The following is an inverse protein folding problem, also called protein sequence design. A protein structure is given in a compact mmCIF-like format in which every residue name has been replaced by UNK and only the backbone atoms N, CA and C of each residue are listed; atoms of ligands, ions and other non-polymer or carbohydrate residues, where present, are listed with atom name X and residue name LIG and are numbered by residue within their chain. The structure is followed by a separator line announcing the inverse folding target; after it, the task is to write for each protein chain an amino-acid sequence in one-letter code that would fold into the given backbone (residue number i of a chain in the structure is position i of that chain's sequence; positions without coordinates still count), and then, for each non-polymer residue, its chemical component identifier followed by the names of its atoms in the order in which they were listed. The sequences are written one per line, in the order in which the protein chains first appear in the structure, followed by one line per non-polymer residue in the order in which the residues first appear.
data_IF_352172821260
#
_entry.id   IF_352172821260
#
_cell.length_a   1.000
_cell.length_b   1.000
_cell.length_c   1.000
_cell.angle_alpha   90.00
_cell.angle_beta   90.00
_cell.angle_gamma   90.00
#
_symmetry.space_group_name_H-M   'P 1'
#
loop_
_entity.id
_entity.type
_entity.pdbx_description
1 polymer ?
#
# COMPACT_ATOMS: atom_id res chain seq x y z
N UNK A 1 -10.84 -56.66 1.15
CA UNK A 1 -11.26 -55.51 1.28
C UNK A 1 -11.48 -54.41 1.92
N UNK A 2 -11.04 -54.71 3.65
CA UNK A 2 -11.75 -53.88 4.54
C UNK A 2 -10.37 -52.80 4.85
N UNK A 3 -9.18 -53.76 4.48
CA UNK A 3 -7.73 -52.78 4.31
C UNK A 3 -7.43 -51.42 3.51
N UNK A 4 -8.40 -51.55 2.21
CA UNK A 4 -8.28 -50.20 1.33
C UNK A 4 -8.92 -49.18 2.33
N UNK A 5 -10.47 -49.60 2.38
CA UNK A 5 -10.87 -48.71 3.03
C UNK A 5 -10.86 -47.87 4.37
N UNK A 6 -9.76 -48.77 5.07
CA UNK A 6 -9.32 -48.18 5.97
C UNK A 6 -8.29 -46.92 5.65
N UNK A 7 -7.16 -47.85 4.66
CA UNK A 7 -6.46 -46.72 4.25
C UNK A 7 -6.83 -45.07 3.25
N UNK A 8 -7.80 -45.54 3.18
CA UNK A 8 -8.45 -44.14 2.34
C UNK A 8 -9.28 -43.18 3.46
N UNK A 9 -9.52 -43.23 4.81
CA UNK A 9 -9.97 -43.12 6.09
C UNK A 9 -9.10 -42.28 6.79
N UNK A 10 -7.85 -42.88 7.04
CA UNK A 10 -6.70 -42.51 7.28
C UNK A 10 -5.95 -41.42 6.93
N UNK A 11 -6.17 -41.82 5.22
CA UNK A 11 -5.36 -40.81 4.32
C UNK A 11 -6.36 -39.35 4.46
N UNK A 12 -7.78 -39.22 4.15
CA UNK A 12 -8.74 -38.35 4.76
C UNK A 12 -8.27 -38.01 6.05
N UNK A 13 -7.90 -38.17 6.79
CA UNK A 13 -8.15 -37.83 7.94
C UNK A 13 -6.57 -37.04 8.16
N UNK A 14 -5.45 -37.53 7.50
CA UNK A 14 -4.29 -36.60 7.79
C UNK A 14 -4.81 -35.71 6.46
N UNK A 15 -5.37 -35.36 5.98
CA UNK A 15 -5.64 -34.75 4.91
C UNK A 15 -6.87 -33.23 5.77
N UNK A 16 -7.61 -33.91 6.21
CA UNK A 16 -8.17 -32.60 7.52
C UNK A 16 -7.23 -31.92 8.68
N UNK A 17 -6.34 -32.67 9.03
CA UNK A 17 -5.53 -32.26 9.74
C UNK A 17 -4.08 -31.26 9.55
N UNK A 18 -3.85 -31.38 7.88
CA UNK A 18 -2.80 -30.23 7.42
C UNK A 18 -3.70 -28.64 6.89
N UNK A 19 -5.05 -29.15 7.47
CA UNK A 19 -5.71 -27.20 7.35
C UNK A 19 -5.83 -26.53 8.74
N UNK A 20 -4.98 -27.13 9.57
CA UNK A 20 -4.89 -26.22 11.13
C UNK A 20 -3.52 -25.55 11.03
N UNK A 21 -3.47 -25.00 9.69
CA UNK A 21 -2.62 -23.19 10.21
C UNK A 21 -3.48 -22.65 10.61
N UNK A 22 -2.41 -22.73 12.43
CA UNK A 22 -3.46 -21.60 12.99
C UNK A 22 -2.98 -20.22 12.81
N UNK A 23 -4.09 -19.72 12.13
CA UNK A 23 -4.28 -18.45 11.90
C UNK A 23 -3.48 -17.66 12.91
N UNK A 24 -2.55 -16.57 12.79
CA UNK A 24 -2.09 -15.95 13.57
C UNK A 24 -2.66 -14.92 13.87
N UNK A 25 -3.29 -15.07 15.23
CA UNK A 25 -4.25 -14.71 15.99
C UNK A 25 -3.82 -13.05 16.75
N UNK A 26 -2.51 -13.05 16.82
CA UNK A 26 -2.10 -11.52 17.54
C UNK A 26 -1.30 -10.84 16.70
N UNK A 27 -1.35 -9.52 16.75
CA UNK A 27 -0.43 -9.15 16.13
C UNK A 27 1.08 -8.77 16.57
N UNK A 28 2.18 -8.63 15.74
CA UNK A 28 3.51 -8.36 16.35
C UNK A 28 3.83 -7.36 15.62
N UNK A 29 5.27 -7.13 16.34
CA UNK A 29 6.65 -6.37 15.87
C UNK A 29 7.60 -7.27 15.73
N UNK A 30 8.72 -6.96 14.89
CA UNK A 30 9.86 -7.35 14.98
C UNK A 30 11.08 -6.26 15.07
N UNK A 31 11.74 -6.32 15.67
CA UNK A 31 12.84 -5.25 15.90
C UNK A 31 14.20 -5.31 15.18
N UNK A 32 15.25 -4.52 14.91
CA UNK A 32 16.35 -4.23 14.53
C UNK A 32 17.30 -5.47 15.32
N UNK A 33 16.93 -5.86 16.20
CA UNK A 33 17.89 -6.44 17.21
C UNK A 33 17.58 -8.42 17.33
N UNK A 34 16.12 -8.54 16.21
CA UNK A 34 15.34 -9.56 15.93
C UNK A 34 14.47 -10.11 16.67
N UNK A 35 14.19 -9.29 17.84
CA UNK A 35 13.21 -9.62 19.05
C UNK A 35 11.72 -9.46 18.32
N UNK A 36 11.12 -10.76 18.52
CA UNK A 36 9.14 -10.47 18.11
C UNK A 36 8.67 -10.04 19.54
N UNK A 37 7.64 -8.55 19.52
CA UNK A 37 7.00 -8.56 20.28
C UNK A 37 5.54 -8.91 19.44
N UNK A 38 4.90 -9.71 20.28
CA UNK A 38 3.65 -9.77 20.42
C UNK A 38 3.03 -7.84 20.97
N UNK A 39 1.87 -7.60 19.90
CA UNK A 39 1.24 -6.03 20.73
C UNK A 39 -0.42 -6.20 20.42
N UNK A 40 -0.98 -5.54 21.53
CA UNK A 40 -2.31 -5.56 20.74
C UNK A 40 -3.16 -4.46 19.69
N UNK A 41 -2.15 -4.23 19.38
CA UNK A 41 -2.27 -2.80 18.55
C UNK A 41 -1.14 -2.19 18.03
N UNK A 42 -1.13 -1.54 16.97
CA UNK A 42 0.07 -0.39 16.83
C UNK A 42 -0.97 0.61 15.50
N UNK A 43 -0.63 1.51 15.74
CA UNK A 43 -0.84 2.70 15.18
C UNK A 43 0.77 2.70 13.86
N UNK A 44 0.51 3.26 13.14
CA UNK A 44 1.57 3.80 11.99
C UNK A 44 1.48 4.75 11.94
N UNK A 45 2.46 5.76 12.16
CA UNK A 45 3.03 6.87 12.12
C UNK A 45 3.74 7.95 11.21
N UNK A 46 3.87 8.85 11.11
CA UNK A 46 5.49 9.57 10.02
C UNK A 46 6.57 9.34 11.19
N UNK A 47 7.31 8.79 10.56
CA UNK A 47 9.01 8.18 11.23
C UNK A 47 8.62 7.24 12.42
N UNK A 48 7.40 6.36 13.04
CA UNK A 48 7.06 5.98 14.24
C UNK A 48 6.09 5.24 14.64
N UNK A 49 6.18 4.21 14.91
CA UNK A 49 5.20 3.19 14.86
C UNK A 49 4.80 3.28 16.64
N UNK A 50 3.43 3.58 16.75
CA UNK A 50 3.00 3.75 18.48
C UNK A 50 2.34 1.99 18.99
N UNK A 51 2.79 1.31 19.47
CA UNK A 51 2.20 -0.20 19.60
C UNK A 51 1.85 0.37 21.10
N UNK A 52 0.97 -0.72 21.20
CA UNK A 52 -0.42 -0.77 22.60
C UNK A 52 0.20 -2.69 23.17
N UNK A 53 0.74 -2.26 24.25
CA UNK A 53 1.02 -3.69 25.25
C UNK A 53 0.38 -4.10 26.42
N UNK A 54 -0.34 -4.72 27.03
CA UNK A 54 -0.98 -4.52 28.04
C UNK A 54 -1.17 -3.19 28.27
N UNK A 55 -2.13 -2.53 27.90
CA UNK A 55 -2.43 -0.98 28.05
C UNK A 55 -1.29 0.07 28.01
N UNK A 56 0.11 -0.45 28.31
CA UNK A 56 1.16 0.43 27.92
C UNK A 56 1.34 0.94 26.63
N UNK A 57 1.79 1.94 26.27
CA UNK A 57 1.91 2.75 25.16
C UNK A 57 3.93 2.60 24.96
N UNK A 58 3.87 2.04 23.48
CA UNK A 58 5.71 2.27 23.51
C UNK A 58 5.46 2.69 21.61
N UNK A 59 6.60 3.88 22.27
CA UNK A 59 6.58 4.44 20.13
C UNK A 59 8.38 3.91 19.34
N UNK A 60 8.08 3.64 18.98
CA UNK A 60 9.42 2.83 18.04
C UNK A 60 9.97 3.63 17.33
N UNK A 61 10.97 3.91 16.25
CA UNK A 61 11.10 4.64 15.32
C UNK A 61 11.12 3.58 14.35
N UNK A 62 10.96 3.86 12.68
CA UNK A 62 11.33 3.02 11.91
C UNK A 62 12.65 1.98 11.86
N UNK A 63 12.92 2.64 11.90
CA UNK A 63 14.47 2.14 12.09
C UNK A 63 14.84 1.06 12.72
N UNK A 64 13.86 1.14 14.12
CA UNK A 64 14.09 0.14 15.29
C UNK A 64 13.34 -1.02 15.02
N UNK A 65 12.87 -1.42 13.15
CA UNK A 65 11.88 -2.17 13.41
C UNK A 65 12.33 -2.92 12.08
N UNK A 66 12.10 -4.33 11.71
CA UNK A 66 12.19 -4.95 10.29
C UNK A 66 11.09 -5.47 10.60
N UNK A 67 9.98 -5.89 10.85
CA UNK A 67 8.52 -6.10 10.49
C UNK A 67 7.80 -5.90 11.32
N UNK A 68 6.49 -5.98 10.51
CA UNK A 68 5.13 -5.80 11.10
C UNK A 68 4.09 -6.85 11.04
N UNK A 69 3.07 -7.14 11.80
CA UNK A 69 2.02 -7.92 11.09
C UNK A 69 0.60 -7.67 12.16
N UNK A 70 -0.59 -7.10 11.40
CA UNK A 70 -1.93 -6.52 11.57
C UNK A 70 -2.37 -8.05 11.31
N UNK A 71 -2.92 -8.75 12.71
CA UNK A 71 -3.63 -10.13 12.92
C UNK A 71 -5.31 -9.43 12.21
N UNK A 72 -5.70 -8.22 12.25
CA UNK A 72 -7.08 -8.23 12.35
C UNK A 72 -7.49 -8.53 10.80
N UNK A 73 -6.02 -7.79 10.14
CA UNK A 73 -5.77 -7.19 8.66
C UNK A 73 -5.69 -8.52 7.73
N UNK A 74 -4.87 -9.16 8.65
CA UNK A 74 -3.98 -10.56 8.01
C UNK A 74 -3.01 -10.16 6.91
N UNK A 75 -2.46 -8.96 7.50
CA UNK A 75 -1.11 -8.26 6.77
C UNK A 75 0.03 -8.11 7.24
N UNK A 76 0.99 -8.49 6.26
CA UNK A 76 2.43 -8.69 6.80
C UNK A 76 3.13 -7.59 6.34
N UNK A 77 3.69 -6.96 7.15
CA UNK A 77 4.91 -5.67 6.35
C UNK A 77 6.06 -6.24 7.20
N UNK A 78 6.84 -6.80 6.36
CA UNK A 78 8.31 -6.84 6.33
C UNK A 78 9.34 -5.81 5.99
N UNK A 79 10.23 -5.25 7.16
CA UNK A 79 11.27 -4.31 7.11
C UNK A 79 11.04 -3.17 6.18
N UNK A 80 10.05 -2.53 6.61
CA UNK A 80 9.47 -1.36 5.92
C UNK A 80 9.71 -1.35 4.19
N UNK A 81 9.55 -1.99 3.44
CA UNK A 81 10.12 -2.25 1.98
C UNK A 81 9.88 -1.00 1.44
N UNK A 82 10.97 -0.42 0.72
CA UNK A 82 10.79 0.30 -0.54
C UNK A 82 9.36 1.13 -1.33
N UNK A 83 8.54 0.13 -0.96
CA UNK A 83 7.01 0.23 -1.43
C UNK A 83 6.47 1.79 -0.56
N UNK A 84 7.26 2.00 0.76
CA UNK A 84 7.31 3.78 1.35
C UNK A 84 7.99 4.63 1.35
N UNK A 85 8.35 4.92 0.85
CA UNK A 85 9.17 6.05 0.28
C UNK A 85 8.74 7.27 0.97
N UNK A 86 9.99 8.07 1.44
CA UNK A 86 9.66 9.50 2.08
C UNK A 86 10.16 10.46 1.33
N UNK A 87 9.09 11.26 0.75
CA UNK A 87 9.03 12.31 0.19
C UNK A 87 8.64 13.80 0.69
N UNK A 88 9.12 14.42 0.57
CA UNK A 88 9.43 16.39 0.94
C UNK A 88 8.08 16.64 0.15
N UNK A 89 7.06 17.06 0.68
CA UNK A 89 6.13 17.43 -0.16
C UNK A 89 6.40 19.21 -0.29
N UNK A 90 5.53 19.90 -0.78
CA UNK A 90 5.87 21.23 -1.63
C UNK A 90 6.01 21.97 -0.44
N UNK A 91 4.98 22.00 0.66
CA UNK A 91 5.17 22.53 2.06
C UNK A 91 6.10 21.88 2.92
N UNK A 92 7.74 21.23 2.72
CA UNK A 92 8.53 21.13 3.41
C UNK A 92 8.05 19.72 4.28
N UNK A 93 6.60 19.48 4.43
CA UNK A 93 6.16 18.31 4.98
C UNK A 93 6.86 17.21 4.17
N UNK A 94 6.79 16.37 5.21
CA UNK A 94 7.44 14.74 4.48
C UNK A 94 6.17 13.64 4.74
N UNK A 95 6.03 13.28 3.87
CA UNK A 95 4.75 12.05 3.46
C UNK A 95 5.33 11.01 3.08
N UNK A 96 4.72 10.02 3.60
CA UNK A 96 5.05 8.50 3.52
C UNK A 96 3.94 8.02 2.29
N UNK A 97 4.35 7.50 1.01
CA UNK A 97 3.57 6.75 0.22
C UNK A 97 3.75 5.26 0.08
N UNK A 98 3.04 4.47 -0.51
CA UNK A 98 2.81 3.15 -0.80
C UNK A 98 3.07 3.12 -3.19
N UNK A 99 4.53 3.12 -2.97
CA UNK A 99 4.60 2.34 -4.08
C UNK A 99 3.93 1.57 -4.77
N UNK A 100 3.33 1.82 -5.84
CA UNK A 100 2.49 0.71 -6.90
C UNK A 100 3.24 0.31 -7.99
N UNK A 101 4.22 0.87 -8.17
CA UNK A 101 5.00 0.56 -9.67
C UNK A 101 6.62 0.94 -9.63
N UNK A 102 7.43 -0.49 -9.83
CA UNK A 102 8.96 -0.36 -10.34
C UNK A 102 9.28 0.03 -11.47
N UNK A 103 10.37 0.83 -10.99
CA UNK A 103 11.14 1.34 -13.01
C UNK A 103 11.29 2.75 -12.74
N UNK A 104 11.22 2.90 -14.25
CA UNK A 104 11.72 4.61 -14.33
C UNK A 104 10.24 5.55 -14.15
N UNK A 105 9.12 5.01 -14.10
CA UNK A 105 8.18 5.78 -14.29
C UNK A 105 7.27 5.07 -13.07
N UNK A 106 7.31 5.79 -11.85
CA UNK A 106 6.85 5.30 -10.32
C UNK A 106 5.23 5.96 -9.49
N UNK A 107 4.36 5.61 -9.52
CA UNK A 107 3.34 5.85 -9.00
C UNK A 107 3.48 5.27 -7.23
N UNK A 108 2.40 6.58 -6.59
CA UNK A 108 2.33 5.92 -5.41
C UNK A 108 1.35 6.41 -4.66
N UNK A 109 0.87 6.20 -3.41
CA UNK A 109 -0.66 6.06 -2.60
C UNK A 109 -0.12 6.68 -1.34
N UNK A 110 -1.02 7.50 -0.95
CA UNK A 110 -0.54 8.05 0.39
C UNK A 110 -2.28 7.71 0.98
N UNK A 111 -1.85 7.03 2.38
CA UNK A 111 -3.08 7.60 3.02
C UNK A 111 -3.11 9.10 3.87
N UNK A 112 -4.08 10.03 3.64
CA UNK A 112 -3.91 10.88 4.44
C UNK A 112 -5.05 10.97 5.40
N UNK A 113 -4.42 11.68 6.80
CA UNK A 113 -5.84 11.94 7.83
C UNK A 113 -6.19 13.37 7.40
N UNK A 114 -7.63 13.28 7.05
CA UNK A 114 -8.22 14.78 7.23
C UNK A 114 -7.36 15.53 8.44
N UNK A 115 -7.11 16.60 8.51
CA UNK A 115 -6.49 17.17 9.84
C UNK A 115 -8.23 17.97 10.15
N UNK A 116 -8.39 17.49 11.56
CA UNK A 116 -9.38 17.94 12.50
C UNK A 116 -9.98 19.25 12.54
N UNK A 117 -11.13 18.77 11.34
CA UNK A 117 -11.93 20.37 11.21
C UNK A 117 -12.65 20.23 12.24
N UNK A 118 -12.47 21.21 12.98
CA UNK A 118 -13.55 21.22 14.14
C UNK A 118 -15.43 21.75 13.77
N UNK A 119 -16.17 20.99 13.39
CA UNK A 119 -17.67 21.10 13.64
C UNK A 119 -17.82 21.75 14.21
N UNK A 120 -18.49 22.69 14.74
CA UNK A 120 -18.71 23.43 15.59
C UNK A 120 -20.63 22.97 15.20
N UNK A 121 -20.69 22.02 15.95
CA UNK A 121 -22.66 21.75 16.30
C UNK A 121 -23.38 22.17 17.30
N UNK A 122 -23.88 23.32 16.88
CA UNK A 122 -24.75 24.22 18.03
C UNK A 122 -24.94 23.70 19.44
N UNK A 123 -25.17 21.98 19.42
CA UNK A 123 -25.08 21.57 20.75
C UNK A 123 -23.90 21.10 21.04
N UNK A 124 -22.52 21.87 21.93
CA UNK A 124 -21.93 21.39 22.72
C UNK A 124 -21.15 20.19 22.89
N UNK A 125 -20.98 19.84 21.81
CA UNK A 125 -20.44 18.12 21.30
C UNK A 125 -19.48 18.22 20.38
N UNK A 126 -18.12 18.07 20.54
CA UNK A 126 -16.60 17.84 19.63
C UNK A 126 -16.85 16.67 19.19
N UNK A 127 -17.91 16.00 18.03
CA UNK A 127 -17.59 14.84 16.89
C UNK A 127 -16.41 14.83 16.53
N UNK A 128 -15.36 14.98 16.73
CA UNK A 128 -13.95 14.42 15.51
C UNK A 128 -14.02 13.10 14.89
N UNK A 129 -14.82 13.31 13.63
CA UNK A 129 -14.86 12.45 12.84
C UNK A 129 -13.29 12.46 11.81
N UNK A 130 -12.23 11.11 12.19
CA UNK A 130 -11.43 11.23 11.34
C UNK A 130 -11.31 10.71 10.44
N UNK A 131 -12.18 11.48 8.85
CA UNK A 131 -11.91 10.51 7.45
C UNK A 131 -10.83 10.82 6.81
N UNK A 132 -10.09 9.93 6.70
CA UNK A 132 -9.29 9.31 6.28
C UNK A 132 -9.51 9.29 4.66
N UNK A 133 -8.25 9.80 3.42
CA UNK A 133 -8.42 9.51 2.29
C UNK A 133 -7.41 9.33 1.76
N UNK A 134 -7.41 8.54 -0.01
CA UNK A 134 -5.87 8.24 -0.29
C UNK A 134 -5.65 9.60 -1.24
N UNK A 135 -4.43 9.39 -1.56
CA UNK A 135 -3.58 10.47 -2.36
C UNK A 135 -2.76 10.02 -3.14
N UNK A 136 -2.65 10.07 -4.88
CA UNK A 136 -1.56 9.34 -5.78
C UNK A 136 -0.83 10.62 -5.82
N UNK A 137 0.15 9.79 -6.08
CA UNK A 137 1.24 10.50 -6.93
C UNK A 137 2.03 9.96 -8.10
N UNK A 138 2.85 10.82 -8.55
CA UNK A 138 3.10 10.65 -10.05
C UNK A 138 4.84 10.76 -10.19
N UNK A 139 5.54 10.13 -10.63
CA UNK A 139 6.97 10.31 -10.49
C UNK A 139 8.21 10.16 -11.35
N UNK A 140 9.25 10.11 -11.13
CA UNK A 140 10.44 9.81 -11.96
C UNK A 140 11.49 9.05 -11.57
N UNK A 141 12.03 8.32 -11.10
CA UNK A 141 12.86 7.28 -10.16
C UNK A 141 13.69 8.24 -9.67
N UNK A 142 14.18 8.53 -8.64
CA UNK A 142 15.34 9.40 -8.07
C UNK A 142 14.52 11.00 -8.06
N UNK A 143 13.83 11.39 -8.89
CA UNK A 143 13.49 12.46 -8.62
C UNK A 143 11.96 12.76 -7.85
N UNK A 144 11.45 14.24 -7.28
CA UNK A 144 10.11 14.57 -6.72
C UNK A 144 8.82 13.59 -6.95
N UNK A 145 8.23 13.02 -6.56
CA UNK A 145 6.45 13.08 -7.83
C UNK A 145 5.83 14.05 -7.02
N UNK A 146 5.29 14.18 -8.44
CA UNK A 146 4.14 15.50 -8.43
C UNK A 146 2.88 14.73 -8.03
N UNK A 147 2.02 15.34 -7.65
CA UNK A 147 0.32 14.95 -7.15
C UNK A 147 -0.66 14.72 -8.58
N UNK A 148 -1.16 13.55 -8.54
CA UNK A 148 -1.76 12.74 -9.61
C UNK A 148 -3.51 13.01 -9.11
N UNK A 149 -3.89 12.42 -8.21
CA UNK A 149 -5.52 12.58 -8.19
C UNK A 149 -5.37 12.16 -6.42
N UNK A 150 -6.80 12.85 -6.10
CA UNK A 150 -6.99 12.72 -4.23
C UNK A 150 -8.49 11.05 -4.69
N UNK A 151 -8.69 10.37 -3.80
CA UNK A 151 -9.05 9.67 -3.64
C UNK A 151 -9.05 8.56 -4.30
N UNK A 152 -9.26 8.01 -6.02
CA UNK A 152 -9.34 6.93 -6.58
C UNK A 152 -8.71 7.51 -7.95
N UNK A 153 -8.11 6.48 -8.96
CA UNK A 153 -7.48 6.87 -10.01
C UNK A 153 -8.77 6.69 -10.98
N UNK A 154 -9.27 7.88 -11.54
CA UNK A 154 -10.44 7.83 -12.60
C UNK A 154 -10.13 8.07 -13.88
N UNK A 155 -8.97 8.78 -14.43
CA UNK A 155 -8.41 8.89 -15.63
C UNK A 155 -8.85 9.85 -16.23
N UNK A 156 -8.90 11.26 -15.09
CA UNK A 156 -9.53 12.73 -15.40
C UNK A 156 -8.70 13.25 -16.44
N UNK A 157 -8.91 14.57 -17.19
CA UNK A 157 -8.65 15.14 -17.88
C UNK A 157 -7.01 15.40 -17.67
N UNK A 158 -7.06 15.88 -16.58
CA UNK A 158 -5.77 16.49 -15.87
C UNK A 158 -4.30 14.88 -15.49
N UNK A 159 -5.41 13.94 -15.19
CA UNK A 159 -4.52 12.35 -14.87
C UNK A 159 -3.92 12.24 -16.13
N UNK A 160 -4.70 12.53 -17.13
CA UNK A 160 -4.38 11.90 -18.59
C UNK A 160 -3.08 12.55 -19.07
N UNK A 161 -3.54 13.42 -19.05
CA UNK A 161 -2.00 14.70 -19.13
C UNK A 161 -0.88 14.34 -19.19
N UNK A 162 -0.76 14.39 -17.56
CA UNK A 162 0.02 13.76 -16.37
C UNK A 162 0.62 12.45 -17.24
N UNK A 163 -0.43 11.25 -17.58
CA UNK A 163 0.39 9.98 -17.96
C UNK A 163 1.08 10.33 -19.35
N UNK A 164 0.10 10.93 -20.27
CA UNK A 164 0.86 11.12 -21.65
C UNK A 164 2.30 11.74 -21.71
N UNK A 165 2.14 12.50 -20.50
CA UNK A 165 3.97 13.23 -20.11
C UNK A 165 4.80 12.34 -19.82
N UNK A 166 3.94 11.69 -18.42
CA UNK A 166 5.28 10.66 -18.06
C UNK A 166 5.71 9.45 -19.13
N UNK A 167 4.83 8.59 -19.87
CA UNK A 167 4.74 7.70 -20.54
C UNK A 167 5.07 8.31 -21.93
N UNK A 168 5.49 8.68 -22.44
CA UNK A 168 5.38 9.99 -23.77
C UNK A 168 6.27 9.17 -24.67
N UNK A 169 7.93 8.36 -24.46
CA UNK A 169 8.40 7.29 -25.35
C UNK A 169 7.90 6.54 -25.93
N UNK A 170 6.89 6.09 -26.03
CA UNK A 170 6.08 4.51 -26.67
C UNK A 170 4.53 4.83 -27.14
N UNK A 171 4.66 4.77 -28.26
CA UNK A 171 3.45 4.93 -29.18
C UNK A 171 2.57 3.97 -29.24
N UNK A 172 2.95 2.75 -28.62
CA UNK A 172 2.31 1.84 -28.16
C UNK A 172 1.38 2.46 -26.40
N UNK A 173 2.16 2.83 -26.07
CA UNK A 173 1.57 2.68 -25.03
C UNK A 173 0.77 4.31 -24.39
N UNK A 174 1.00 5.37 -25.32
CA UNK A 174 0.22 6.24 -25.90
C UNK A 174 -1.12 5.90 -26.38
N UNK A 175 -1.04 5.22 -27.04
CA UNK A 175 -2.37 4.47 -27.65
C UNK A 175 -3.54 3.85 -26.22
N UNK A 176 -2.38 3.14 -25.72
CA UNK A 176 -3.77 2.24 -24.41
C UNK A 176 -3.49 3.27 -23.53
N UNK A 177 -3.22 4.61 -23.33
CA UNK A 177 -3.61 5.49 -22.12
C UNK A 177 -4.61 6.20 -22.96
N UNK A 178 -4.57 6.44 -24.11
CA UNK A 178 -5.69 7.02 -24.75
C UNK A 178 -7.37 5.95 -24.95
N UNK A 179 -6.86 4.53 -25.30
CA UNK A 179 -7.84 3.53 -24.66
C UNK A 179 -8.76 3.64 -24.01
N UNK A 180 -8.32 3.71 -22.69
CA UNK A 180 -8.02 3.69 -20.89
C UNK A 180 -8.56 4.90 -20.69
N UNK A 181 -8.84 6.11 -21.53
CA UNK A 181 -9.15 7.59 -20.86
C UNK A 181 -10.65 7.32 -21.74
N UNK A 182 -10.98 7.10 -23.05
CA UNK A 182 -12.06 6.48 -23.44
C UNK A 182 -12.97 5.44 -22.77
N UNK A 183 -12.60 4.74 -21.59
CA UNK A 183 -13.20 3.69 -20.75
C UNK A 183 -14.56 4.05 -20.37
N UNK A 184 -15.39 3.09 -20.07
CA UNK A 184 -16.34 3.32 -19.33
C UNK A 184 -16.01 2.83 -17.85
N UNK A 185 -15.09 2.11 -17.51
CA UNK A 185 -14.73 1.53 -16.32
C UNK A 185 -14.60 2.33 -15.28
N UNK A 186 -15.37 2.59 -14.26
CA UNK A 186 -15.70 3.43 -13.08
C UNK A 186 -14.25 3.17 -12.12
N UNK A 187 -13.32 2.08 -12.34
CA UNK A 187 -12.14 1.79 -11.64
C UNK A 187 -11.20 1.55 -12.64
N UNK A 188 -10.11 2.75 -12.66
CA UNK A 188 -8.94 2.52 -13.58
C UNK A 188 -7.67 2.35 -12.53
N UNK A 189 -7.22 2.25 -11.80
CA UNK A 189 -6.45 1.67 -10.72
C UNK A 189 -5.52 0.72 -11.11
N UNK A 190 -5.90 -0.21 -11.30
CA UNK A 190 -5.32 -1.21 -11.49
C UNK A 190 -4.93 -1.68 -13.15
N UNK A 191 -5.52 -0.77 -14.02
CA UNK A 191 -5.50 -0.92 -15.49
C UNK A 191 -4.37 0.15 -15.56
N UNK A 192 -4.51 1.33 -15.05
CA UNK A 192 -3.18 2.53 -15.31
C UNK A 192 -2.01 2.06 -14.04
N UNK A 193 -2.02 0.91 -13.00
CA UNK A 193 -0.98 0.72 -12.17
C UNK A 193 -0.12 -0.12 -13.50
N UNK A 194 -0.83 -1.50 -14.27
CA UNK A 194 -0.68 -2.39 -15.03
C UNK A 194 0.23 -1.87 -16.38
N UNK A 195 -0.54 -0.66 -16.76
CA UNK A 195 -0.12 0.02 -18.24
C UNK A 195 1.72 0.81 -17.73
N UNK A 196 1.38 1.36 -16.80
CA UNK A 196 2.97 1.84 -16.15
C UNK A 196 3.78 0.76 -16.05
N UNK A 197 3.88 -0.48 -15.42
CA UNK A 197 4.36 -1.65 -15.19
C UNK A 197 5.06 -2.06 -16.63
N UNK A 198 4.21 -1.82 -17.60
CA UNK A 198 4.34 -2.51 -19.12
C UNK A 198 5.01 -1.44 -20.18
N UNK A 199 5.27 0.08 -19.39
CA UNK A 199 6.28 0.95 -19.49
C UNK A 199 7.45 0.85 -19.33
N UNK A 200 7.62 0.57 -17.86
CA UNK A 200 8.93 0.40 -17.44
C UNK A 200 9.46 -1.04 -17.80
N UNK A 201 8.92 -2.04 -18.20
CA UNK A 201 9.56 -3.44 -18.86
C UNK A 201 10.02 -2.96 -19.89
N UNK A 202 9.43 -2.13 -21.17
CA UNK A 202 9.67 -1.72 -22.44
C UNK A 202 10.91 -0.66 -22.28
N UNK A 203 10.77 0.19 -21.57
CA UNK A 203 12.26 1.36 -21.18
C UNK A 203 13.12 0.67 -20.82
N UNK A 204 12.74 -0.41 -19.98
CA UNK A 204 14.54 -1.24 -19.08
C UNK A 204 14.79 -2.22 -20.57
N UNK A 205 14.28 -2.38 -21.76
CA UNK A 205 14.39 -3.35 -22.83
C UNK A 205 15.06 -3.05 -23.87
N UNK A 206 14.91 -1.24 -23.89
CA UNK A 206 14.90 -0.37 -25.40
C UNK A 206 16.21 0.91 -24.68
N UNK A 207 15.85 1.06 -23.76
CA UNK A 207 17.16 2.60 -23.75
C UNK A 207 18.00 2.28 -22.62
N UNK A 208 17.69 1.07 -22.08
CA UNK A 208 19.27 0.79 -20.86
C UNK A 208 20.82 -0.32 -22.04
N UNK A 209 20.92 -0.19 -23.04
CA UNK A 209 21.87 -0.20 -24.29
C UNK A 209 22.03 1.02 -24.75
#
# INVERSE_FOLDING_TARGET
MIKKQLFHIILLALTFFSFCVAAQTSSYIVTATKDTIDVDKFDIQTKKVKIKINDDKKVYDYEALTALYDAKRQKHYEKISPVYVEYKGPSGKTFFAERLTKGKVQIYKCLMNQLYIPVTNSIGGVAGGSNSFFVYYIGLEGLAPEMLCYYEIEMSKEEYKLYKLYLHSSDTIQKEIEALFFSEEDKKEDAVINLVERYNQWWKKYKLE
#
